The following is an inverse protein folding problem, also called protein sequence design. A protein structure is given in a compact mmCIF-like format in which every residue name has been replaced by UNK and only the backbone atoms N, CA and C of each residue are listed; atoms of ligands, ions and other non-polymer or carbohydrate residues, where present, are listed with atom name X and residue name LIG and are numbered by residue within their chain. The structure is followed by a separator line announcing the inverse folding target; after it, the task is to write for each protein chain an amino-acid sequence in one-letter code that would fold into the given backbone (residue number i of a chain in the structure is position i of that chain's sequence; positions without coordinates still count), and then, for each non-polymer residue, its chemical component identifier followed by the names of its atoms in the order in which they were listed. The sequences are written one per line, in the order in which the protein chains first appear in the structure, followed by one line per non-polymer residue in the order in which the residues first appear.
data_IF_100554742966
#
_entry.id   IF_100554742966
#
_cell.length_a   1.000
_cell.length_b   1.000
_cell.length_c   1.000
_cell.angle_alpha   90.00
_cell.angle_beta   90.00
_cell.angle_gamma   90.00
#
_symmetry.space_group_name_H-M   'P 1'
#
loop_
_entity.id
_entity.type
_entity.pdbx_description
1 polymer ?
#
# COMPACT_ATOMS: atom_id res chain seq x y z
N UNK A 1 -14.59 11.47 -106.85
CA UNK A 1 -13.69 11.88 -106.17
C UNK A 1 -12.75 12.98 -105.59
N UNK A 2 -13.37 13.97 -105.89
CA UNK A 2 -12.76 15.58 -105.96
C UNK A 2 -11.75 15.87 -104.79
N UNK A 3 -10.51 16.21 -105.19
CA UNK A 3 -9.91 16.95 -103.89
C UNK A 3 -9.92 16.87 -102.68
N UNK A 4 -11.16 18.23 -102.80
CA UNK A 4 -11.54 18.67 -101.46
C UNK A 4 -12.16 17.48 -100.84
N UNK A 5 -12.81 16.24 -101.27
CA UNK A 5 -13.48 15.19 -100.63
C UNK A 5 -12.39 14.30 -100.07
N UNK A 6 -11.43 14.37 -100.51
CA UNK A 6 -10.34 13.41 -99.90
C UNK A 6 -9.41 14.02 -98.42
N UNK A 7 -9.63 15.76 -98.81
CA UNK A 7 -9.20 16.32 -97.43
C UNK A 7 -9.81 16.52 -96.43
N UNK A 8 -11.02 16.75 -96.75
CA UNK A 8 -12.34 16.57 -95.62
C UNK A 8 -12.63 15.17 -94.92
N UNK A 9 -12.09 13.75 -96.01
CA UNK A 9 -11.66 12.39 -95.03
C UNK A 9 -10.79 12.43 -94.52
N UNK A 10 -9.75 13.21 -94.69
CA UNK A 10 -8.59 12.87 -94.17
C UNK A 10 -8.43 14.30 -92.35
N UNK A 11 -9.43 14.96 -93.35
CA UNK A 11 -9.28 15.98 -91.53
C UNK A 11 -10.38 15.42 -90.49
N UNK A 12 -11.54 15.13 -91.31
CA UNK A 12 -12.52 14.09 -90.22
C UNK A 12 -11.72 13.23 -89.41
N UNK A 13 -10.65 12.43 -89.99
CA UNK A 13 -10.12 11.30 -89.57
C UNK A 13 -9.09 11.64 -88.32
N UNK A 14 -8.39 12.84 -88.82
CA UNK A 14 -7.40 13.49 -88.06
C UNK A 14 -8.15 13.71 -86.53
N UNK A 15 -9.66 14.52 -86.24
CA UNK A 15 -10.17 14.97 -85.34
C UNK A 15 -10.52 13.77 -84.54
N UNK A 16 -11.07 12.98 -85.00
CA UNK A 16 -11.36 12.00 -84.42
C UNK A 16 -10.53 11.34 -83.56
N UNK A 17 -9.35 10.98 -84.24
CA UNK A 17 -7.48 10.93 -83.74
C UNK A 17 -7.26 11.62 -82.49
N UNK A 18 -7.43 12.78 -82.71
CA UNK A 18 -7.36 13.90 -81.60
C UNK A 18 -8.14 14.09 -80.72
N UNK A 19 -9.96 13.58 -80.44
CA UNK A 19 -10.53 13.23 -79.54
C UNK A 19 -10.61 12.32 -78.63
N UNK A 20 -9.89 10.96 -79.11
CA UNK A 20 -9.17 9.82 -78.71
C UNK A 20 -8.14 9.66 -77.44
N UNK A 21 -7.13 11.03 -77.96
CA UNK A 21 -5.69 10.99 -77.71
C UNK A 21 -5.96 11.78 -76.66
N UNK A 22 -6.83 13.06 -76.53
CA UNK A 22 -7.41 13.85 -75.76
C UNK A 22 -8.25 12.81 -74.29
N UNK A 23 -9.33 12.45 -74.96
CA UNK A 23 -9.66 10.95 -73.61
C UNK A 23 -8.93 10.76 -72.65
N UNK A 24 -7.75 10.34 -73.55
CA UNK A 24 -7.00 9.14 -73.16
C UNK A 24 -5.91 9.89 -72.27
N UNK A 25 -5.87 11.28 -72.32
CA UNK A 25 -5.45 11.96 -71.43
C UNK A 25 -6.02 12.25 -70.61
N UNK A 26 -7.20 13.03 -70.49
CA UNK A 26 -7.77 13.21 -69.27
C UNK A 26 -7.95 11.74 -68.23
N UNK A 27 -8.41 10.62 -68.90
CA UNK A 27 -8.51 9.31 -68.31
C UNK A 27 -7.22 9.09 -67.23
N UNK A 28 -6.03 9.69 -67.64
CA UNK A 28 -4.54 9.44 -67.26
C UNK A 28 -4.13 10.71 -66.15
N UNK A 29 -4.82 11.66 -66.38
CA UNK A 29 -4.88 12.61 -65.18
C UNK A 29 -5.55 12.37 -64.39
N UNK A 30 -7.09 12.15 -64.95
CA UNK A 30 -8.08 11.71 -63.66
C UNK A 30 -7.22 10.46 -62.44
N UNK A 31 -6.87 9.73 -63.27
CA UNK A 31 -6.26 8.33 -62.24
C UNK A 31 -4.90 8.83 -61.44
N UNK A 32 -3.99 9.78 -62.03
CA UNK A 32 -3.09 10.48 -61.42
C UNK A 32 -3.24 11.37 -60.27
N UNK A 33 -4.50 12.09 -60.16
CA UNK A 33 -5.01 12.94 -59.40
C UNK A 33 -5.78 12.40 -58.31
N UNK A 34 -6.80 10.99 -58.18
CA UNK A 34 -6.65 10.01 -57.51
C UNK A 34 -5.82 9.37 -56.60
N UNK A 35 -4.66 8.97 -57.23
CA UNK A 35 -3.79 8.59 -56.70
C UNK A 35 -2.89 9.39 -55.73
N UNK A 36 -2.94 10.67 -56.52
CA UNK A 36 -1.61 11.85 -55.61
C UNK A 36 -3.09 12.42 -54.36
N UNK A 37 -4.35 12.21 -54.36
CA UNK A 37 -5.17 12.37 -53.52
C UNK A 37 -5.34 11.42 -52.24
N UNK A 38 -5.37 9.97 -52.93
CA UNK A 38 -5.28 8.70 -51.68
C UNK A 38 -3.34 9.23 -51.16
N UNK A 39 -2.83 8.99 -51.60
CA UNK A 39 -1.36 9.52 -51.31
C UNK A 39 -0.85 10.30 -50.11
N UNK A 40 -1.76 11.87 -50.40
CA UNK A 40 -1.58 12.62 -49.55
C UNK A 40 -2.84 12.09 -48.17
N UNK A 41 -3.93 11.85 -48.32
CA UNK A 41 -4.76 11.66 -47.03
C UNK A 41 -4.13 10.36 -46.30
N UNK A 42 -3.35 9.31 -47.02
CA UNK A 42 -3.03 8.27 -46.54
C UNK A 42 -1.38 8.88 -45.30
N UNK A 43 -0.54 9.78 -46.01
CA UNK A 43 0.36 10.51 -45.09
C UNK A 43 -0.33 11.42 -44.05
N UNK A 44 -1.03 12.29 -44.14
CA UNK A 44 -1.98 12.88 -43.09
C UNK A 44 -2.40 11.91 -41.96
N UNK A 45 -2.98 11.03 -42.39
CA UNK A 45 -3.76 9.70 -41.95
C UNK A 45 -2.54 9.46 -40.25
N UNK A 46 -1.91 9.06 -41.25
CA UNK A 46 -0.01 8.63 -40.67
C UNK A 46 0.27 9.44 -39.47
N UNK A 47 0.39 10.24 -40.17
CA UNK A 47 0.77 11.64 -39.40
C UNK A 47 0.22 11.92 -37.83
N UNK A 48 -1.45 12.08 -38.20
CA UNK A 48 -1.87 12.16 -36.83
C UNK A 48 -2.29 10.96 -36.33
N UNK A 49 -2.06 9.92 -36.81
CA UNK A 49 -1.78 8.03 -35.84
C UNK A 49 -0.76 8.57 -35.37
N UNK A 50 0.49 9.12 -35.60
CA UNK A 50 2.00 9.09 -35.19
C UNK A 50 1.53 9.98 -33.59
N UNK A 51 1.32 11.44 -34.31
CA UNK A 51 1.08 12.17 -32.82
C UNK A 51 0.45 11.83 -32.10
N UNK A 52 -0.87 11.07 -32.34
CA UNK A 52 -1.96 10.71 -31.06
C UNK A 52 -1.35 9.11 -30.36
N UNK A 53 -0.34 9.10 -31.23
CA UNK A 53 0.62 7.39 -30.36
C UNK A 53 1.31 8.34 -29.31
N UNK A 54 2.51 9.02 -29.82
CA UNK A 54 3.51 9.48 -29.13
C UNK A 54 2.55 10.52 -27.87
N UNK A 55 1.22 11.25 -27.86
CA UNK A 55 0.88 11.66 -26.63
C UNK A 55 0.50 10.81 -26.09
N UNK A 56 -0.18 9.70 -26.47
CA UNK A 56 -0.60 8.41 -25.53
C UNK A 56 0.65 7.63 -24.95
N UNK A 57 1.64 7.18 -25.82
CA UNK A 57 2.66 7.14 -24.54
C UNK A 57 3.39 7.87 -23.47
N UNK A 58 3.02 9.63 -24.30
CA UNK A 58 3.85 10.48 -23.35
C UNK A 58 3.13 10.62 -21.83
N UNK A 59 1.42 10.42 -21.81
CA UNK A 59 0.52 10.66 -20.97
C UNK A 59 0.63 9.29 -19.93
N UNK A 60 0.88 7.72 -20.78
CA UNK A 60 1.28 6.50 -19.94
C UNK A 60 2.51 6.58 -19.30
N UNK A 61 3.02 7.30 -19.91
CA UNK A 61 5.09 7.38 -19.38
C UNK A 61 4.75 8.05 -17.69
N UNK A 62 3.79 9.28 -18.06
CA UNK A 62 4.13 10.00 -17.18
C UNK A 62 2.94 9.59 -15.77
N UNK A 63 1.72 8.82 -16.41
CA UNK A 63 0.94 8.01 -15.26
C UNK A 63 1.86 7.27 -14.62
N UNK A 64 2.45 6.28 -14.95
CA UNK A 64 3.42 5.57 -14.22
C UNK A 64 4.43 5.99 -13.67
N UNK A 65 4.96 7.08 -13.77
CA UNK A 65 6.00 7.60 -12.95
C UNK A 65 5.60 7.92 -12.01
N UNK A 66 4.24 8.56 -12.02
CA UNK A 66 3.12 9.26 -10.57
C UNK A 66 3.08 7.47 -9.75
N UNK A 67 2.75 6.60 -10.69
CA UNK A 67 2.71 5.85 -9.60
C UNK A 67 3.46 5.24 -8.99
N UNK A 68 4.79 4.93 -9.61
CA UNK A 68 6.08 4.29 -8.95
C UNK A 68 6.31 5.41 -8.30
N UNK A 69 6.43 6.60 -8.33
CA UNK A 69 6.55 6.95 -6.84
C UNK A 69 5.52 7.19 -5.55
N UNK A 70 4.62 6.57 -5.78
CA UNK A 70 3.66 6.66 -4.75
C UNK A 70 3.42 4.90 -4.65
N UNK A 71 3.85 4.41 -4.79
CA UNK A 71 4.12 3.07 -4.45
C UNK A 71 5.63 3.12 -3.82
N UNK A 72 6.59 3.95 -4.78
CA UNK A 72 7.61 3.73 -3.68
C UNK A 72 8.20 4.41 -2.24
N UNK A 73 6.82 5.55 -2.32
CA UNK A 73 6.54 6.16 -0.83
C UNK A 73 5.84 5.75 0.40
N UNK A 74 4.78 5.02 -0.23
CA UNK A 74 4.14 3.72 0.44
C UNK A 74 5.05 3.02 1.06
N UNK A 75 6.05 2.38 0.15
CA UNK A 75 6.77 1.13 0.71
C UNK A 75 7.43 1.75 1.79
N UNK A 76 8.22 2.70 1.70
CA UNK A 76 9.39 2.99 2.59
C UNK A 76 8.77 3.60 3.78
N UNK A 77 7.49 4.36 3.88
CA UNK A 77 6.33 4.74 5.05
C UNK A 77 6.16 3.34 5.61
N UNK A 78 5.73 1.98 4.91
CA UNK A 78 5.37 0.51 5.78
C UNK A 78 6.52 -0.34 6.35
N UNK A 79 8.04 0.34 5.59
CA UNK A 79 9.31 -0.08 6.23
C UNK A 79 9.40 0.56 7.64
N UNK A 80 9.65 2.18 7.57
CA UNK A 80 9.77 2.43 8.87
C UNK A 80 8.65 2.43 10.22
N UNK A 81 7.37 1.95 9.67
CA UNK A 81 6.14 2.01 10.61
C UNK A 81 6.18 0.07 11.25
N UNK A 82 6.72 -0.45 10.27
CA UNK A 82 7.05 -2.10 10.99
C UNK A 82 8.20 -1.72 11.55
N UNK A 83 9.22 -1.14 11.29
CA UNK A 83 11.01 -1.20 11.81
C UNK A 83 10.50 -0.53 13.37
N UNK A 84 10.70 0.67 13.02
CA UNK A 84 10.18 1.69 14.10
C UNK A 84 9.38 1.93 15.02
N UNK A 85 8.25 1.20 14.75
CA UNK A 85 6.71 1.06 16.08
C UNK A 85 6.34 -0.15 16.06
N UNK A 86 5.96 -0.87 14.87
CA UNK A 86 5.22 -2.41 15.11
C UNK A 86 6.09 -3.42 15.56
N UNK A 87 7.47 -3.06 15.35
CA UNK A 87 8.15 -4.40 15.69
C UNK A 87 8.70 -4.24 17.33
N UNK A 88 8.88 -2.50 17.59
CA UNK A 88 9.23 -2.75 19.11
C UNK A 88 7.92 -2.93 20.22
N UNK A 89 6.53 -2.90 19.73
CA UNK A 89 5.43 -3.29 20.24
C UNK A 89 5.08 -4.49 20.18
N UNK A 90 5.67 -5.53 19.44
CA UNK A 90 5.04 -6.61 19.16
C UNK A 90 6.46 -7.66 20.01
N UNK A 91 7.62 -6.94 20.38
CA UNK A 91 8.95 -7.23 21.26
C UNK A 91 8.19 -6.78 22.58
N UNK A 92 7.71 -5.85 23.23
CA UNK A 92 6.81 -5.65 24.39
C UNK A 92 5.36 -6.49 24.35
N UNK A 93 4.80 -7.13 23.86
CA UNK A 93 3.63 -8.21 23.72
C UNK A 93 4.30 -9.38 23.99
N UNK A 94 5.36 -9.87 23.06
CA UNK A 94 6.10 -11.40 23.38
C UNK A 94 6.52 -11.09 24.99
N UNK A 95 7.57 -9.81 25.69
CA UNK A 95 7.88 -10.21 26.72
C UNK A 95 6.30 -9.76 27.50
N UNK A 96 5.53 -9.41 27.74
CA UNK A 96 4.63 -9.29 28.76
C UNK A 96 4.11 -10.76 28.68
N UNK A 97 4.18 -11.62 27.25
CA UNK A 97 3.11 -12.83 27.42
C UNK A 97 4.35 -14.26 28.01
N UNK A 98 5.83 -13.76 27.97
CA UNK A 98 7.09 -14.77 28.83
C UNK A 98 7.03 -14.11 29.88
N UNK A 99 6.62 -12.95 30.62
CA UNK A 99 6.47 -13.16 32.12
C UNK A 99 5.35 -13.69 32.72
N UNK A 100 3.72 -13.58 31.81
CA UNK A 100 2.85 -14.29 32.48
C UNK A 100 2.80 -15.79 32.47
N UNK A 101 3.71 -16.06 31.46
CA UNK A 101 3.81 -17.74 31.28
C UNK A 101 4.88 -17.95 32.82
N UNK A 102 5.91 -17.50 33.04
CA UNK A 102 6.88 -17.58 33.78
C UNK A 102 6.04 -17.60 34.92
N UNK A 103 5.23 -16.93 35.91
CA UNK A 103 4.86 -16.54 37.33
C UNK A 103 3.53 -17.19 36.95
N UNK A 104 2.73 -17.83 35.94
CA UNK A 104 2.09 -19.30 36.12
C UNK A 104 3.01 -20.33 36.38
N UNK A 105 3.82 -20.20 36.04
CA UNK A 105 4.67 -21.87 36.21
C UNK A 105 5.07 -21.48 37.34
N UNK A 106 6.02 -20.45 38.52
CA UNK A 106 6.14 -20.10 39.79
C UNK A 106 5.29 -20.21 40.75
N UNK A 107 4.04 -19.77 40.02
CA UNK A 107 2.78 -19.44 41.17
C UNK A 107 2.13 -20.36 41.31
N UNK A 108 1.08 -21.25 42.62
CA UNK A 108 0.19 -22.07 42.04
C UNK A 108 -1.10 -20.77 42.41
N UNK A 109 -1.24 -19.55 42.18
CA UNK A 109 -2.07 -18.89 41.87
C UNK A 109 -2.60 -18.08 40.75
N UNK A 110 -3.89 -18.22 40.34
CA UNK A 110 -3.59 -17.97 39.08
C UNK A 110 -3.42 -15.67 38.61
N UNK A 111 -1.98 -15.60 38.56
CA UNK A 111 -2.02 -14.16 38.52
C UNK A 111 -2.56 -13.53 37.45
N UNK A 112 -3.63 -12.27 37.78
CA UNK A 112 -4.03 -11.27 36.67
C UNK A 112 -2.62 -10.94 36.06
N UNK A 113 -2.81 -10.60 34.75
CA UNK A 113 -1.60 -9.87 34.02
C UNK A 113 -1.48 -8.48 34.16
N UNK A 114 -1.71 -7.86 35.21
CA UNK A 114 -1.54 -6.37 35.07
C UNK A 114 -0.75 -6.50 36.64
N UNK A 115 -0.30 -7.16 37.13
CA UNK A 115 0.11 -7.30 38.78
C UNK A 115 1.57 -7.45 38.61
N UNK A 116 2.47 -7.47 37.95
CA UNK A 116 3.69 -8.05 37.72
C UNK A 116 4.33 -6.55 37.30
N UNK A 117 5.14 -5.61 38.02
CA UNK A 117 5.84 -4.14 37.89
C UNK A 117 6.99 -5.18 37.10
N UNK A 118 7.68 -4.50 36.51
CA UNK A 118 8.99 -5.20 35.81
C UNK A 118 9.89 -4.12 36.81
N UNK A 119 10.69 -4.12 37.08
CA UNK A 119 11.51 -3.64 38.16
C UNK A 119 12.84 -3.46 37.45
N UNK A 120 12.83 -2.46 36.62
CA UNK A 120 14.23 -1.82 36.59
C UNK A 120 15.20 -1.14 37.21
N UNK A 121 16.11 -1.51 37.63
CA UNK A 121 16.98 -0.83 38.63
C UNK A 121 18.02 -0.11 37.94
N UNK A 122 18.01 1.36 37.90
CA UNK A 122 19.03 1.76 37.42
C UNK A 122 19.85 2.08 38.47
N UNK A 123 21.10 1.75 38.86
CA UNK A 123 22.24 2.16 39.58
C UNK A 123 22.80 3.17 39.20
N UNK A 124 22.92 4.65 40.08
CA UNK A 124 23.64 5.38 39.76
C UNK A 124 25.16 5.21 39.49
N UNK A 125 25.88 6.35 39.60
CA UNK A 125 27.60 6.36 38.92
C UNK A 125 27.92 6.13 40.57
N UNK A 126 27.43 6.19 41.94
CA UNK A 126 27.09 6.01 43.12
C UNK A 126 26.98 4.90 43.85
N UNK A 127 26.30 3.98 43.27
CA UNK A 127 25.70 2.78 43.25
C UNK A 127 24.82 2.76 44.33
N UNK A 128 23.88 3.77 44.33
CA UNK A 128 22.86 3.79 45.42
C UNK A 128 21.84 3.52 44.03
N UNK A 129 20.85 2.60 44.37
CA UNK A 129 19.57 2.54 44.00
C UNK A 129 18.21 3.01 43.91
N UNK A 130 18.25 3.84 42.40
CA UNK A 130 17.24 4.92 42.26
C UNK A 130 16.02 4.58 42.00
N UNK A 131 14.93 3.74 43.10
CA UNK A 131 13.71 3.96 42.73
C UNK A 131 13.00 4.49 41.43
N UNK A 132 13.54 4.69 40.50
CA UNK A 132 12.64 5.64 39.52
C UNK A 132 10.89 4.77 39.59
N UNK A 133 10.17 5.60 39.75
CA UNK A 133 8.90 5.08 38.67
C UNK A 133 8.85 4.15 38.02
N UNK A 134 8.56 2.75 38.37
CA UNK A 134 8.36 1.73 37.88
C UNK A 134 7.24 1.70 36.51
N UNK A 135 7.63 1.86 35.25
CA UNK A 135 6.27 1.74 34.58
C UNK A 135 6.37 0.49 34.40
N UNK A 136 4.74 -0.42 33.96
CA UNK A 136 4.76 -1.32 33.51
C UNK A 136 4.91 -1.74 31.76
N UNK A 137 5.12 -2.80 31.29
CA UNK A 137 5.37 -2.78 29.75
C UNK A 137 3.69 -2.40 29.40
N UNK A 138 2.44 -2.38 29.63
CA UNK A 138 1.53 -1.78 29.04
C UNK A 138 1.97 0.04 29.09
N UNK A 139 2.27 0.37 30.31
CA UNK A 139 3.05 1.72 30.02
C UNK A 139 3.67 2.05 28.83
N UNK A 140 4.74 1.18 28.61
CA UNK A 140 5.58 1.66 27.79
C UNK A 140 4.87 1.31 26.56
N UNK A 141 4.16 0.49 26.26
CA UNK A 141 3.43 1.04 24.88
C UNK A 141 2.58 1.68 24.93
N UNK A 142 1.94 2.35 25.72
CA UNK A 142 0.92 3.21 25.58
C UNK A 142 2.09 4.60 25.30
N UNK A 143 3.13 4.66 26.12
CA UNK A 143 4.21 6.28 25.70
C UNK A 143 4.88 6.02 24.54
N UNK A 144 5.00 4.96 23.66
CA UNK A 144 5.35 4.71 22.62
C UNK A 144 4.67 4.58 21.21
N UNK A 145 2.98 4.64 21.97
CA UNK A 145 1.87 4.94 20.36
C UNK A 145 1.42 6.20 20.69
N UNK A 146 1.61 7.17 22.19
CA UNK A 146 1.73 8.12 21.95
C UNK A 146 2.80 8.90 21.20
N UNK A 147 3.69 8.43 21.88
CA UNK A 147 5.17 9.16 20.62
C UNK A 147 5.17 9.45 19.72
N UNK A 148 4.98 8.03 19.14
CA UNK A 148 4.91 7.81 17.58
C UNK A 148 3.58 7.58 16.46
N UNK A 149 2.99 8.35 17.33
CA UNK A 149 1.41 8.03 17.00
C UNK A 149 1.18 8.64 15.38
N UNK A 150 1.88 8.66 14.71
CA UNK A 150 1.69 8.82 13.02
C UNK A 150 1.97 7.14 12.13
N UNK A 151 2.41 6.63 13.20
CA UNK A 151 2.76 5.10 12.54
C UNK A 151 1.37 4.27 12.73
N UNK A 152 0.52 4.83 14.04
CA UNK A 152 -0.64 3.82 14.62
C UNK A 152 -1.44 4.04 13.82
N UNK A 153 -1.97 3.29 13.57
CA UNK A 153 -3.77 2.50 12.98
C UNK A 153 -4.73 3.55 14.17
N UNK A 154 -5.82 3.72 12.76
CA UNK A 154 -6.81 4.19 14.06
C UNK A 154 -7.49 2.99 14.77
N UNK A 155 -7.60 2.22 14.64
CA UNK A 155 -8.33 1.11 15.53
C UNK A 155 -6.99 0.92 16.43
N UNK A 156 -5.96 1.24 16.59
CA UNK A 156 -4.87 1.29 17.41
C UNK A 156 -4.84 2.46 18.78
N UNK A 157 -5.03 3.58 18.01
CA UNK A 157 -5.00 4.92 18.47
C UNK A 157 -6.62 4.68 19.56
N UNK A 158 -7.74 4.10 19.11
CA UNK A 158 -8.79 4.22 19.42
C UNK A 158 -8.86 3.02 20.60
N UNK A 159 -8.04 2.09 20.30
CA UNK A 159 -7.96 1.36 22.12
C UNK A 159 -6.90 1.75 22.77
N UNK A 160 -6.03 2.50 22.98
CA UNK A 160 -5.14 3.20 23.49
C UNK A 160 -5.97 4.59 24.16
N UNK A 161 -6.34 5.29 23.64
CA UNK A 161 -7.27 6.18 23.77
C UNK A 161 -8.12 5.57 25.33
N UNK A 162 -8.99 4.68 24.74
CA UNK A 162 -9.99 4.16 25.14
C UNK A 162 -9.51 3.79 26.65
N UNK A 163 -8.08 3.04 26.78
CA UNK A 163 -7.54 2.23 28.12
C UNK A 163 -6.81 3.79 28.71
N UNK A 164 -6.31 4.34 28.26
CA UNK A 164 -6.23 5.76 29.39
C UNK A 164 -6.92 6.97 29.67
N UNK A 165 -7.92 6.30 29.28
CA UNK A 165 -9.89 7.42 29.35
C UNK A 165 -10.23 6.54 30.86
N UNK A 166 -10.40 4.93 30.60
CA UNK A 166 -10.26 4.39 32.05
C UNK A 166 -9.40 4.36 33.01
N UNK A 167 -8.15 4.25 32.57
CA UNK A 167 -7.22 4.38 33.73
C UNK A 167 -7.39 6.13 34.92
N UNK A 168 -8.12 6.80 33.40
CA UNK A 168 -7.23 8.64 34.30
C UNK A 168 -9.29 8.18 35.08
N UNK A 169 -10.12 7.53 35.04
CA UNK A 169 -11.19 8.19 35.14
C UNK A 169 -11.54 7.70 36.56
N UNK A 170 -11.37 8.72 37.50
CA UNK A 170 -11.78 8.77 39.47
C UNK A 170 -13.46 8.82 39.95
N UNK A 171 -13.78 8.16 38.78
CA UNK A 171 -15.65 8.54 38.88
C UNK A 171 -15.92 7.57 39.96
N UNK A 172 -16.55 8.18 40.85
CA UNK A 172 -17.54 7.24 41.76
C UNK A 172 -18.74 6.00 41.50
N UNK A 173 -18.69 6.21 39.97
CA UNK A 173 -19.75 4.98 39.05
C UNK A 173 -18.82 3.69 38.80
N UNK A 174 -19.83 2.89 39.37
CA UNK A 174 -18.99 1.59 39.16
C UNK A 174 -18.36 1.07 40.27
N UNK A 175 -18.63 -0.35 40.31
CA UNK A 175 -18.41 -1.71 41.21
C UNK A 175 -16.66 -1.44 40.54
N UNK A 176 -16.11 -1.44 41.70
CA UNK A 176 -14.23 -1.42 41.03
C UNK A 176 -13.80 -3.07 40.54
N UNK A 177 -14.42 -4.06 40.41
CA UNK A 177 -14.61 -5.19 39.67
C UNK A 177 -14.67 -5.20 37.89
N UNK A 178 -15.91 -4.13 37.83
CA UNK A 178 -16.14 -3.88 36.33
C UNK A 178 -15.13 -2.90 35.86
N UNK A 179 -14.62 -1.99 36.59
CA UNK A 179 -13.49 -1.02 36.33
C UNK A 179 -12.26 -2.03 35.52
N UNK A 180 -12.13 -3.02 36.74
CA UNK A 180 -10.58 -4.06 36.22
C UNK A 180 -11.02 -4.87 34.93
N UNK A 181 -12.29 -5.22 34.96
CA UNK A 181 -12.89 -5.92 33.97
C UNK A 181 -12.43 -5.43 32.75
N UNK A 182 -13.07 -4.01 32.30
CA UNK A 182 -13.46 -3.72 31.24
C UNK A 182 -11.63 -3.04 31.03
N UNK A 183 -11.51 -2.43 32.17
CA UNK A 183 -9.50 -1.85 31.90
C UNK A 183 -8.81 -3.28 31.05
N UNK A 184 -8.99 -5.18 31.09
CA UNK A 184 -8.32 -6.00 31.07
C UNK A 184 -8.68 -6.22 29.78
N UNK A 185 -10.28 -6.45 29.05
CA UNK A 185 -10.53 -5.93 28.13
C UNK A 185 -10.05 -5.10 27.13
N UNK A 186 -9.49 -3.88 27.35
CA UNK A 186 -9.19 -2.60 26.67
C UNK A 186 -8.06 -3.31 25.88
N UNK A 187 -6.98 -3.24 27.35
CA UNK A 187 -6.09 -4.26 26.92
C UNK A 187 -5.65 -5.18 26.00
N UNK A 188 -6.77 -6.21 26.29
CA UNK A 188 -6.45 -7.63 25.24
C UNK A 188 -6.66 -7.10 24.22
N UNK A 189 -7.81 -6.04 23.92
CA UNK A 189 -8.39 -4.97 22.47
C UNK A 189 -7.12 -4.88 22.00
N UNK A 190 -6.86 -3.96 22.59
CA UNK A 190 -5.10 -2.98 21.98
C UNK A 190 -4.25 -4.13 21.97
N UNK A 191 -3.84 -4.83 22.49
CA UNK A 191 -2.64 -6.14 22.12
C UNK A 191 -2.84 -7.57 20.40
N UNK A 192 -4.46 -7.43 20.22
CA UNK A 192 -5.23 -7.79 19.38
C UNK A 192 -4.89 -6.90 17.93
N UNK A 193 -5.33 -6.08 17.73
CA UNK A 193 -4.82 -4.76 16.96
C UNK A 193 -3.23 -4.45 16.92
N UNK A 194 -2.23 -4.40 17.63
CA UNK A 194 -0.75 -4.49 17.81
C UNK A 194 -0.51 -5.80 16.52
N UNK A 195 -1.05 -6.82 17.07
CA UNK A 195 -0.63 -8.21 16.30
C UNK A 195 -1.35 -8.30 14.58
N UNK A 196 -2.51 -7.76 15.04
CA UNK A 196 -2.88 -7.73 13.61
C UNK A 196 -2.08 -6.97 12.40
N UNK A 197 -2.01 -5.59 13.39
CA UNK A 197 -1.48 -4.57 12.03
C UNK A 197 0.25 -4.91 12.15
N UNK A 198 0.75 -5.27 12.84
CA UNK A 198 2.32 -6.35 12.59
C UNK A 198 2.38 -7.11 11.78
N UNK A 199 1.35 -8.00 11.72
CA UNK A 199 1.14 -9.20 10.62
C UNK A 199 0.56 -8.70 8.91
N UNK A 200 -0.08 -7.47 9.37
CA UNK A 200 -0.58 -7.28 7.93
C UNK A 200 0.92 -6.35 7.51
N UNK A 201 1.06 -5.63 8.29
CA UNK A 201 2.59 -5.12 7.67
C UNK A 201 3.61 -5.72 6.95
N UNK A 202 4.04 -6.78 8.06
CA UNK A 202 5.02 -7.81 7.13
C UNK A 202 4.21 -8.58 6.06
N UNK A 203 2.86 -8.32 5.71
CA UNK A 203 2.32 -9.07 4.31
C UNK A 203 2.76 -8.05 3.38
N UNK A 204 2.66 -6.78 3.73
CA UNK A 204 2.90 -5.54 2.48
C UNK A 204 4.04 -5.65 2.37
N UNK A 205 4.81 -5.64 3.17
CA UNK A 205 6.92 -5.54 2.77
C UNK A 205 7.29 -6.63 2.46
N UNK A 206 6.35 -8.10 2.35
CA UNK A 206 6.84 -9.26 1.88
C UNK A 206 7.47 -10.30 2.62
N UNK A 207 7.39 -9.90 3.90
CA UNK A 207 8.28 -10.65 4.67
C UNK A 207 7.62 -12.52 5.27
N UNK A 208 8.85 -13.08 5.61
CA UNK A 208 8.41 -14.14 5.43
C UNK A 208 7.53 -14.14 6.79
N UNK A 209 6.09 -15.20 6.79
CA UNK A 209 5.33 -14.98 7.66
C UNK A 209 5.57 -16.76 8.22
N UNK A 210 5.50 -16.79 9.78
CA UNK A 210 5.17 -17.92 10.43
C UNK A 210 3.23 -18.02 10.42
N UNK A 211 2.71 -19.37 10.00
CA UNK A 211 1.56 -19.03 10.20
C UNK A 211 0.98 -19.68 11.69
N UNK A 212 2.17 -20.91 11.92
CA UNK A 212 1.87 -21.25 13.20
C UNK A 212 1.70 -19.91 14.46
N UNK A 213 2.40 -19.11 14.51
CA UNK A 213 2.01 -17.90 15.41
C UNK A 213 0.94 -17.16 15.10
N UNK A 214 -0.06 -17.21 13.89
CA UNK A 214 -0.88 -16.25 13.43
C UNK A 214 -1.85 -16.73 14.59
N UNK A 215 -1.78 -18.56 14.35
CA UNK A 215 -3.17 -19.72 14.76
C UNK A 215 -2.89 -19.55 16.64
N UNK A 216 -1.19 -19.61 17.17
CA UNK A 216 -1.65 -19.23 18.63
C UNK A 216 -2.00 -18.00 18.97
N UNK A 217 -1.97 -16.86 18.03
CA UNK A 217 -2.34 -15.33 18.83
C UNK A 217 -3.75 -15.40 18.77
N UNK A 218 -4.06 -16.39 17.82
CA UNK A 218 -5.94 -16.01 17.88
C UNK A 218 -6.48 -17.06 18.54
N UNK A 219 -6.08 -17.87 19.22
CA UNK A 219 -6.01 -19.11 20.60
C UNK A 219 -5.37 -18.48 21.43
N UNK A 220 -4.99 -17.46 22.04
CA UNK A 220 -3.93 -16.84 22.85
C UNK A 220 -2.74 -18.20 23.61
N UNK A 221 -2.79 -18.98 22.95
CA UNK A 221 -1.65 -20.26 23.51
C UNK A 221 -0.12 -19.20 22.58
N UNK A 222 -0.52 -18.27 23.09
CA UNK A 222 1.47 -17.55 21.95
C UNK A 222 2.62 -18.04 22.68
N UNK A 223 2.88 -18.60 23.70
CA UNK A 223 3.85 -18.94 24.49
C UNK A 223 4.30 -20.60 25.00
N UNK A 224 3.12 -21.34 24.72
CA UNK A 224 2.93 -22.67 25.21
C UNK A 224 4.05 -23.73 24.47
N UNK A 225 4.67 -23.05 22.91
CA UNK A 225 5.61 -24.10 22.30
C UNK A 225 6.71 -23.24 22.46
N UNK A 226 7.14 -22.07 22.62
CA UNK A 226 8.63 -21.04 22.45
C UNK A 226 9.34 -21.67 23.50
N UNK A 227 8.57 -22.42 24.63
CA UNK A 227 9.33 -23.03 26.00
C UNK A 227 9.29 -24.52 25.75
N UNK A 228 8.85 -25.58 25.06
CA UNK A 228 8.97 -26.88 25.19
C UNK A 228 9.86 -27.41 23.81
N UNK A 229 10.55 -26.64 23.17
CA UNK A 229 11.55 -26.92 22.31
C UNK A 229 13.12 -26.29 22.41
N UNK A 230 13.29 -26.03 24.03
CA UNK A 230 14.62 -25.74 24.50
C UNK A 230 14.31 -26.64 25.53
#
# INVERSE_FOLDING_TARGET
MNFLDILSIISSFAIVVMFKVIEKMWSSLDTYFDEKAKNLATKQDITEITIKTEQVQADFHKILGEFDADLEFKYKFYEKQYSEFYSLLYCMVCESESLRYILRNLSDEQIVFDEVPIVEYEVDNDGNENQETKKTICEKMLDLILDKYVYASPALMKSACALINIQNYSGTVGNEKQKKLLEYQLKANMIKTILKDYHWLRQQLHLPENNDEIVKLETGDFMSECLSNG
#
